data_IF_548993243137
#
_entry.id   IF_548993243137
#
_cell.length_a   1.000
_cell.length_b   1.000
_cell.length_c   1.000
_cell.angle_alpha   90.00
_cell.angle_beta   90.00
_cell.angle_gamma   90.00
#
_symmetry.space_group_name_H-M   'P 1'
#
loop_
_entity.id
_entity.type
_entity.pdbx_description
1 polymer ?
#
# COMPACT_ATOMS: atom_id res chain seq x y z
N UNK A 1 -1.86 -17.59 28.23
CA UNK A 1 -2.25 -18.99 27.60
C UNK A 1 -4.03 -18.64 27.26
N UNK A 2 -4.14 -18.22 25.96
CA UNK A 2 -5.41 -17.59 25.69
C UNK A 2 -6.54 -18.92 25.00
N UNK A 3 -7.26 -19.36 25.26
CA UNK A 3 -8.09 -20.68 24.49
C UNK A 3 -9.02 -20.03 24.38
N UNK A 4 -10.06 -19.64 23.09
CA UNK A 4 -10.38 -19.16 22.18
C UNK A 4 -11.33 -20.33 22.37
N UNK A 5 -12.92 -20.29 23.25
CA UNK A 5 -13.40 -21.15 22.86
C UNK A 5 -14.77 -20.63 22.55
N UNK A 6 -15.03 -20.67 21.33
CA UNK A 6 -16.50 -20.40 20.67
C UNK A 6 -17.65 -21.01 21.41
N UNK A 7 -18.69 -20.96 22.11
CA UNK A 7 -20.10 -20.76 22.62
C UNK A 7 -21.20 -20.56 21.38
N UNK A 8 -21.12 -21.71 20.87
CA UNK A 8 -22.64 -21.54 19.62
C UNK A 8 -23.70 -21.89 20.51
N UNK A 9 -24.49 -20.72 20.40
CA UNK A 9 -25.92 -20.33 20.81
C UNK A 9 -26.69 -20.65 19.49
N UNK A 10 -27.56 -21.66 20.20
CA UNK A 10 -28.73 -21.92 19.05
C UNK A 10 -29.99 -21.42 19.03
N UNK A 11 -30.79 -20.47 18.18
CA UNK A 11 -31.79 -19.87 18.15
C UNK A 11 -32.83 -20.69 17.43
N UNK A 12 -33.92 -21.24 18.11
CA UNK A 12 -34.90 -21.71 17.02
C UNK A 12 -35.40 -20.94 16.51
N UNK A 13 -36.22 -21.20 15.44
CA UNK A 13 -37.02 -20.52 14.69
C UNK A 13 -38.11 -21.21 13.71
N UNK A 14 -38.92 -21.18 14.41
CA UNK A 14 -39.94 -21.96 13.08
C UNK A 14 -40.08 -21.39 12.15
N UNK A 15 -39.95 -21.90 10.83
CA UNK A 15 -40.79 -21.59 9.95
C UNK A 15 -40.38 -22.09 8.17
N UNK A 16 -40.80 -22.74 7.79
CA UNK A 16 -41.73 -23.67 6.52
C UNK A 16 -40.44 -23.80 5.37
N UNK A 17 -40.33 -25.03 5.29
CA UNK A 17 -39.61 -25.68 4.09
C UNK A 17 -39.38 -24.86 3.30
N UNK A 18 -37.99 -24.85 2.92
CA UNK A 18 -37.50 -25.46 1.33
C UNK A 18 -36.02 -25.95 1.79
N UNK A 19 -35.61 -27.18 1.94
CA UNK A 19 -35.03 -28.14 2.04
C UNK A 19 -33.64 -27.22 1.23
N UNK A 20 -32.93 -26.82 2.20
CA UNK A 20 -31.21 -26.34 1.95
C UNK A 20 -31.04 -27.41 2.76
N UNK A 21 -30.51 -28.85 2.68
CA UNK A 21 -29.75 -29.75 3.20
C UNK A 21 -27.93 -29.05 3.75
N UNK A 22 -28.28 -28.02 5.13
CA UNK A 22 -27.21 -27.79 6.02
C UNK A 22 -25.83 -28.99 5.60
N UNK A 23 -25.36 -28.57 4.67
CA UNK A 23 -24.05 -29.51 5.52
C UNK A 23 -23.38 -29.56 6.48
N UNK A 24 -23.35 -30.67 7.11
CA UNK A 24 -22.74 -30.84 8.69
C UNK A 24 -21.09 -29.89 8.56
N UNK A 25 -21.30 -28.85 9.56
CA UNK A 25 -19.90 -28.13 9.74
C UNK A 25 -19.15 -29.19 10.40
N UNK A 26 -17.78 -29.12 9.69
CA UNK A 26 -17.20 -30.26 10.21
C UNK A 26 -16.53 -30.27 11.43
N UNK A 27 -16.58 -30.90 12.76
CA UNK A 27 -15.90 -30.90 13.64
C UNK A 27 -15.01 -31.09 13.19
N UNK A 28 -13.77 -29.63 14.25
CA UNK A 28 -12.39 -30.02 14.48
C UNK A 28 -11.99 -31.05 15.44
N UNK A 29 -11.58 -32.44 14.66
CA UNK A 29 -11.04 -32.97 15.65
C UNK A 29 -9.72 -32.32 16.36
N UNK A 30 -10.06 -32.32 17.36
CA UNK A 30 -9.23 -31.88 18.94
C UNK A 30 -7.48 -32.90 18.24
N UNK A 31 -7.84 -34.11 17.60
CA UNK A 31 -6.00 -34.55 16.97
C UNK A 31 -5.50 -33.84 16.33
N UNK A 32 -6.38 -33.01 15.58
CA UNK A 32 -5.31 -32.22 14.76
C UNK A 32 -5.13 -30.42 14.99
N UNK A 33 -4.87 -30.15 16.35
CA UNK A 33 -5.03 -29.03 16.65
C UNK A 33 -3.51 -29.26 16.98
N UNK A 34 -2.77 -28.22 16.25
CA UNK A 34 -0.95 -27.51 16.40
C UNK A 34 -1.45 -26.85 17.16
N UNK A 35 -0.18 -26.68 18.00
CA UNK A 35 0.05 -25.55 19.47
C UNK A 35 1.28 -24.82 18.55
N UNK A 36 0.92 -23.89 18.22
CA UNK A 36 1.50 -22.33 17.36
C UNK A 36 1.87 -20.97 18.58
N UNK A 37 3.36 -20.42 18.42
CA UNK A 37 3.47 -19.03 19.12
C UNK A 37 2.64 -17.80 18.80
N UNK A 38 2.41 -18.47 17.30
CA UNK A 38 1.78 -17.07 16.54
C UNK A 38 1.40 -17.91 15.27
N UNK A 39 -0.24 -17.30 15.33
CA UNK A 39 -1.03 -17.44 14.04
C UNK A 39 -1.62 -16.44 13.40
N UNK A 40 -0.74 -16.21 11.80
CA UNK A 40 -1.19 -15.19 10.99
C UNK A 40 -2.26 -15.47 9.85
N UNK A 41 -3.23 -15.26 10.10
CA UNK A 41 -4.30 -15.35 8.93
C UNK A 41 -4.11 -14.32 7.45
N UNK A 42 -4.21 -14.60 6.58
CA UNK A 42 -3.92 -14.00 5.59
C UNK A 42 -2.38 -14.13 4.76
N UNK A 43 -2.17 -14.16 3.42
CA UNK A 43 -0.70 -14.17 2.79
C UNK A 43 -0.98 -13.10 1.66
N UNK A 44 -1.27 -12.17 2.37
CA UNK A 44 -0.71 -10.86 1.75
C UNK A 44 0.17 -10.09 2.29
N UNK A 45 0.68 -8.82 1.82
CA UNK A 45 1.90 -8.29 1.92
C UNK A 45 1.99 -7.72 3.73
N UNK A 46 0.77 -7.88 3.80
CA UNK A 46 1.06 -7.43 5.11
C UNK A 46 1.09 -9.03 6.68
N UNK A 47 0.49 -9.43 6.42
CA UNK A 47 0.69 -10.95 6.55
C UNK A 47 2.23 -11.58 6.37
N UNK A 48 2.29 -11.42 5.49
CA UNK A 48 3.90 -12.02 4.59
C UNK A 48 5.17 -11.20 5.61
N UNK A 49 4.80 -9.70 5.86
CA UNK A 49 5.90 -8.65 6.34
C UNK A 49 5.74 -9.20 8.29
N UNK A 50 5.18 -9.20 8.42
CA UNK A 50 4.33 -9.96 10.29
C UNK A 50 5.17 -11.06 10.09
N UNK A 51 4.81 -12.14 9.30
CA UNK A 51 5.31 -13.29 9.53
C UNK A 51 6.81 -13.56 10.09
N UNK A 52 7.47 -12.88 8.64
CA UNK A 52 8.82 -12.89 8.74
C UNK A 52 9.65 -12.35 9.76
N UNK A 53 9.44 -10.85 10.37
CA UNK A 53 9.82 -10.03 11.21
C UNK A 53 9.48 -10.94 12.62
N UNK A 54 8.36 -11.85 12.76
CA UNK A 54 8.91 -12.61 13.90
C UNK A 54 9.55 -13.84 14.04
N UNK A 55 9.43 -14.04 12.93
CA UNK A 55 10.67 -15.02 12.70
C UNK A 55 12.19 -14.68 12.66
N UNK A 56 12.44 -13.19 12.85
CA UNK A 56 13.27 -12.86 12.74
C UNK A 56 13.84 -12.41 14.30
N UNK A 57 12.56 -11.83 14.63
CA UNK A 57 13.41 -11.46 16.15
C UNK A 57 12.73 -12.43 16.98
N UNK A 58 11.93 -13.84 16.79
CA UNK A 58 11.88 -14.48 17.70
C UNK A 58 11.97 -15.75 17.59
N UNK A 59 12.99 -16.73 16.45
CA UNK A 59 13.57 -17.69 15.90
C UNK A 59 13.42 -19.08 16.20
N UNK A 60 12.79 -18.99 17.64
CA UNK A 60 12.24 -20.25 18.28
C UNK A 60 10.97 -20.56 18.23
N UNK A 61 10.29 -19.55 17.92
CA UNK A 61 9.28 -19.54 17.81
C UNK A 61 8.30 -19.95 16.65
N UNK A 62 7.49 -20.95 17.07
CA UNK A 62 6.34 -21.74 16.05
C UNK A 62 5.24 -20.82 14.91
N UNK A 63 5.75 -19.72 14.39
CA UNK A 63 4.88 -19.33 13.81
C UNK A 63 4.18 -19.59 12.53
N UNK A 64 2.85 -19.60 12.03
CA UNK A 64 2.28 -20.41 11.41
C UNK A 64 1.30 -19.17 10.60
N UNK A 65 1.30 -19.11 9.47
CA UNK A 65 0.70 -18.46 8.13
C UNK A 65 -0.20 -19.37 7.33
N UNK A 66 -1.89 -18.57 7.50
CA UNK A 66 -2.51 -19.34 7.07
C UNK A 66 -3.58 -18.64 5.88
N UNK A 67 -3.91 -19.61 4.81
CA UNK A 67 -4.30 -18.26 3.46
C UNK A 67 -5.58 -19.31 2.75
N UNK A 68 -6.47 -18.57 2.74
CA UNK A 68 -7.59 -19.27 1.67
C UNK A 68 -7.82 -19.42 0.29
N UNK A 69 -6.65 -19.06 0.09
CA UNK A 69 -7.05 -19.18 -1.37
C UNK A 69 -5.35 -20.45 -1.51
N UNK A 70 -5.10 -20.80 -2.35
CA UNK A 70 -4.41 -21.63 -3.09
C UNK A 70 -3.11 -21.42 -2.97
N UNK A 71 -2.12 -20.12 -3.15
CA UNK A 71 -1.10 -19.31 -3.08
C UNK A 71 -1.48 -17.69 -2.50
N UNK A 72 -0.26 -17.43 -2.25
CA UNK A 72 -0.31 -16.15 -1.23
C UNK A 72 -0.38 -14.75 -2.07
N UNK A 73 -0.51 -13.65 -2.08
CA UNK A 73 -0.70 -12.84 -2.80
C UNK A 73 -1.42 -12.55 -3.81
N UNK A 74 -3.19 -13.25 -3.91
CA UNK A 74 -3.97 -13.23 -4.73
C UNK A 74 -4.90 -12.44 -4.78
N UNK A 75 -5.56 -11.35 -3.23
CA UNK A 75 -5.94 -10.13 -3.03
C UNK A 75 -5.17 -8.91 -3.33
N UNK A 76 -5.70 -7.99 -2.57
CA UNK A 76 -5.07 -6.41 -2.92
C UNK A 76 -3.48 -6.44 -3.22
N UNK A 77 -2.76 -7.18 -2.51
CA UNK A 77 -1.14 -7.64 -3.10
C UNK A 77 -1.06 -8.05 -4.33
N UNK A 78 -1.76 -8.46 -5.08
CA UNK A 78 -1.63 -9.20 -6.51
C UNK A 78 -1.06 -7.72 -7.37
N UNK A 79 -0.19 -8.05 -8.32
CA UNK A 79 0.36 -6.48 -8.56
C UNK A 79 -0.59 -6.22 -10.02
N UNK A 80 -1.77 -6.91 -10.14
CA UNK A 80 -2.64 -6.40 -10.81
C UNK A 80 -3.81 -5.88 -10.40
N UNK A 81 -3.99 -6.07 -8.91
CA UNK A 81 -5.17 -5.78 -8.24
C UNK A 81 -4.73 -3.83 -7.53
N UNK A 82 -3.75 -3.48 -7.62
CA UNK A 82 -3.49 -2.36 -7.23
C UNK A 82 -2.28 -1.88 -8.01
N UNK A 83 -1.88 -0.18 -7.31
CA UNK A 83 -1.41 0.70 -8.28
C UNK A 83 -0.28 0.86 -8.51
N UNK A 84 0.68 -0.24 -7.49
CA UNK A 84 2.16 -0.34 -7.72
C UNK A 84 3.15 0.71 -6.79
N UNK A 85 1.83 1.94 -6.38
CA UNK A 85 3.10 2.86 -5.59
C UNK A 85 3.51 2.65 -4.52
N UNK A 86 4.60 3.05 -4.66
CA UNK A 86 5.56 3.62 -3.74
C UNK A 86 4.80 4.54 -2.35
N UNK A 87 3.94 4.30 -1.54
CA UNK A 87 3.14 5.50 -0.82
C UNK A 87 4.29 6.60 -0.24
N UNK A 88 4.88 7.29 -1.00
CA UNK A 88 5.66 8.30 -0.68
C UNK A 88 4.72 9.69 -0.34
N UNK A 89 3.64 9.73 -0.41
CA UNK A 89 2.65 11.01 -0.47
C UNK A 89 3.83 11.81 -1.48
N UNK A 90 4.56 11.50 -2.36
CA UNK A 90 5.04 12.42 -3.17
C UNK A 90 3.64 13.46 -3.80
N UNK A 91 2.94 12.35 -4.46
CA UNK A 91 1.77 12.77 -5.66
C UNK A 91 0.19 12.54 -5.25
N UNK A 92 0.20 12.07 -4.26
CA UNK A 92 -1.22 11.62 -3.74
C UNK A 92 -1.97 13.04 -2.89
N UNK A 93 -2.90 13.45 -3.59
CA UNK A 93 -3.60 14.63 -3.31
C UNK A 93 -4.20 14.42 -1.84
N UNK A 94 -5.10 13.50 -1.79
CA UNK A 94 -5.37 13.09 -0.41
C UNK A 94 -4.84 13.55 0.95
N UNK A 95 -3.46 13.45 0.86
CA UNK A 95 -2.72 13.35 1.73
C UNK A 95 -2.30 15.39 2.40
N UNK A 96 -2.93 16.02 1.59
CA UNK A 96 -2.56 17.51 1.56
C UNK A 96 -3.73 18.19 1.24
N UNK A 97 -5.13 18.10 2.15
CA UNK A 97 -6.23 18.80 2.02
C UNK A 97 -6.12 20.31 2.51
N UNK A 98 -6.90 21.21 1.89
CA UNK A 98 -7.05 22.51 2.72
C UNK A 98 -7.53 22.13 4.08
N UNK A 99 -6.65 23.47 4.79
CA UNK A 99 -7.57 23.38 6.54
C UNK A 99 -8.82 23.92 6.18
N UNK A 100 -9.52 24.50 7.63
CA UNK A 100 -10.85 25.00 7.87
C UNK A 100 -11.10 26.28 7.51
N UNK A 101 -9.57 26.97 7.07
CA UNK A 101 -9.85 27.98 6.54
C UNK A 101 -9.53 28.31 4.90
N UNK A 102 -9.89 27.03 4.55
CA UNK A 102 -10.19 26.98 2.79
C UNK A 102 -8.60 27.76 1.74
N UNK A 103 -7.57 28.12 2.43
CA UNK A 103 -6.55 28.66 2.18
C UNK A 103 -5.01 27.51 2.18
N UNK A 104 -5.29 27.00 3.76
CA UNK A 104 -3.78 26.59 4.12
C UNK A 104 -3.80 24.99 3.73
N UNK A 105 -2.95 24.46 3.28
CA UNK A 105 -2.60 23.30 2.86
C UNK A 105 -1.89 22.28 3.83
N UNK A 106 -2.74 21.47 4.46
CA UNK A 106 -1.83 21.01 5.46
C UNK A 106 -1.60 19.75 4.57
N UNK A 107 -0.07 19.59 5.73
CA UNK A 107 0.95 18.54 4.82
C UNK A 107 1.34 17.31 6.10
N UNK A 108 1.20 17.52 6.97
CA UNK A 108 1.09 16.56 8.48
C UNK A 108 0.89 15.13 7.98
N UNK A 109 -0.03 15.06 7.48
CA UNK A 109 -0.73 13.57 6.92
C UNK A 109 0.58 12.80 5.75
N UNK A 110 0.76 14.01 4.65
CA UNK A 110 1.92 13.34 4.04
C UNK A 110 3.15 13.29 4.28
N UNK A 111 3.74 14.05 5.38
CA UNK A 111 5.04 13.60 6.25
C UNK A 111 5.11 12.52 6.62
N UNK A 112 3.82 11.97 8.01
CA UNK A 112 4.09 10.97 8.10
C UNK A 112 3.51 9.85 7.32
N UNK A 113 3.13 9.95 6.41
CA UNK A 113 2.76 8.16 5.36
C UNK A 113 4.41 8.35 4.63
N UNK A 114 4.94 9.50 4.18
CA UNK A 114 6.38 9.59 3.85
C UNK A 114 7.04 8.98 4.61
N UNK A 115 7.15 9.45 6.09
CA UNK A 115 8.25 8.27 6.84
C UNK A 115 7.75 6.79 7.34
N UNK A 116 6.25 6.23 7.19
CA UNK A 116 6.08 5.39 7.10
C UNK A 116 6.62 4.63 6.09
N UNK A 117 6.72 5.07 4.72
CA UNK A 117 7.13 4.06 3.72
C UNK A 117 8.59 4.39 3.79
N UNK A 118 9.59 5.01 4.34
CA UNK A 118 10.77 5.23 4.34
C UNK A 118 11.43 4.09 5.22
N UNK A 119 10.50 3.70 6.54
CA UNK A 119 10.60 2.66 7.47
C UNK A 119 10.11 1.73 6.75
N UNK A 120 9.52 1.36 5.73
CA UNK A 120 9.25 -0.16 4.94
C UNK A 120 10.66 0.01 3.98
N UNK A 121 11.10 1.06 3.52
CA UNK A 121 12.57 0.96 2.43
C UNK A 121 13.23 0.48 3.45
N UNK A 122 13.73 1.09 4.33
CA UNK A 122 14.93 1.08 5.21
C UNK A 122 15.24 -1.03 5.57
N UNK A 123 13.99 -1.08 6.00
CA UNK A 123 13.12 -2.49 6.30
C UNK A 123 13.41 -3.92 5.33
N UNK A 124 13.05 -3.21 4.11
CA UNK A 124 13.40 -3.98 2.40
C UNK A 124 15.07 -4.17 2.38
N UNK A 125 15.75 -3.09 2.56
CA UNK A 125 16.87 -2.73 1.98
C UNK A 125 18.21 -3.66 3.10
N UNK A 126 17.37 -3.53 4.50
CA UNK A 126 18.36 -4.25 5.07
C UNK A 126 17.47 -5.95 5.10
N UNK A 127 16.82 -6.82 4.46
CA UNK A 127 16.36 -8.04 3.92
C UNK A 127 17.27 -8.42 2.28
N UNK A 128 17.27 -7.15 1.97
CA UNK A 128 18.13 -7.85 0.64
C UNK A 128 19.65 -7.71 1.45
N UNK A 129 20.66 -6.90 2.29
CA UNK A 129 21.87 -6.70 2.18
C UNK A 129 21.84 -7.73 2.95
N UNK A 130 20.72 -8.26 3.66
CA UNK A 130 21.51 -9.80 4.55
C UNK A 130 21.07 -10.82 3.75
N UNK A 131 20.69 -10.46 2.27
CA UNK A 131 20.35 -12.03 1.59
C UNK A 131 19.26 -12.67 2.29
N UNK A 132 18.73 -12.30 2.54
CA UNK A 132 17.12 -12.52 3.41
C UNK A 132 16.21 -12.80 2.17
N UNK A 133 16.16 -11.77 1.51
CA UNK A 133 14.80 -11.53 0.19
C UNK A 133 16.08 -11.39 -0.81
N UNK A 134 16.04 -12.16 -2.19
CA UNK A 134 17.53 -12.33 -3.01
C UNK A 134 17.63 -11.45 -3.89
N UNK A 135 16.60 -9.90 -3.87
CA UNK A 135 17.15 -8.74 -5.17
C UNK A 135 16.32 -7.95 -4.43
N UNK A 136 16.51 -6.99 -5.17
CA UNK A 136 15.47 -5.75 -5.01
C UNK A 136 14.37 -5.29 -6.50
N UNK A 137 14.32 -6.92 -7.20
CA UNK A 137 13.47 -6.39 -8.23
C UNK A 137 11.99 -6.43 -8.23
N UNK A 138 11.32 -6.59 -6.34
CA UNK A 138 10.42 -5.78 -6.47
C UNK A 138 9.96 -4.67 -6.53
N UNK A 139 11.05 -3.33 -6.45
CA UNK A 139 11.10 -2.52 -6.88
C UNK A 139 11.76 -1.19 -8.07
N UNK A 140 11.31 -0.46 -8.31
CA UNK A 140 11.46 0.31 -9.34
C UNK A 140 11.31 1.77 -9.25
N UNK A 141 12.43 2.32 -9.93
CA UNK A 141 12.56 3.79 -9.83
C UNK A 141 11.40 4.39 -10.75
N UNK A 142 10.06 4.97 -10.25
CA UNK A 142 9.07 5.58 -11.18
C UNK A 142 8.96 6.93 -10.75
N UNK A 143 9.16 8.04 -11.66
CA UNK A 143 8.69 9.77 -11.59
C UNK A 143 7.20 9.64 -10.94
N UNK A 144 6.89 10.39 -9.77
CA UNK A 144 5.28 10.13 -9.56
C UNK A 144 5.05 11.59 -10.03
N UNK A 145 4.42 12.10 -10.82
CA UNK A 145 3.38 13.18 -11.08
C UNK A 145 2.12 13.33 -10.53
N UNK A 146 1.78 14.14 -9.93
CA UNK A 146 0.52 15.10 -9.69
C UNK A 146 0.07 15.84 -10.91
N UNK A 147 -0.52 15.82 -11.48
CA UNK A 147 -1.71 16.74 -12.90
C UNK A 147 -3.09 17.21 -12.13
N UNK A 148 -2.95 18.45 -12.40
CA UNK A 148 -4.62 18.96 -12.53
C UNK A 148 -4.83 20.13 -13.42
N UNK A 149 -6.08 20.43 -13.23
CA UNK A 149 -6.71 21.25 -14.15
C UNK A 149 -7.75 21.97 -13.42
N UNK A 150 -7.91 22.86 -13.93
CA UNK A 150 -8.47 24.31 -13.29
C UNK A 150 -7.66 25.31 -12.21
N UNK A 151 -8.28 26.12 -12.17
CA UNK A 151 -8.13 27.91 -11.38
C UNK A 151 -7.33 27.59 -9.85
N UNK A 152 -8.51 26.93 -9.20
CA UNK A 152 -8.67 26.12 -7.77
C UNK A 152 -7.29 25.08 -7.58
N UNK A 153 -7.83 24.60 -8.56
CA UNK A 153 -6.48 23.49 -7.92
C UNK A 153 -5.03 23.56 -8.22
N UNK A 154 -5.02 24.33 -9.40
CA UNK A 154 -3.48 25.31 -9.77
C UNK A 154 -3.03 25.50 -8.47
N UNK A 155 -3.89 26.31 -8.13
CA UNK A 155 -3.96 27.09 -6.72
C UNK A 155 -2.95 26.61 -5.69
N UNK A 156 -3.98 25.30 -5.07
CA UNK A 156 -3.93 24.39 -4.53
C UNK A 156 -2.39 23.64 -4.43
N UNK A 157 -2.09 23.47 -5.54
CA UNK A 157 -1.00 22.26 -6.06
C UNK A 157 -0.09 22.97 -6.00
N UNK A 158 0.41 24.48 -6.42
CA UNK A 158 1.16 25.71 -5.97
C UNK A 158 2.11 25.73 -4.28
N UNK A 159 0.28 25.88 -3.70
CA UNK A 159 0.96 25.90 -2.44
C UNK A 159 1.07 24.56 -1.32
N UNK A 160 0.71 23.48 -2.08
CA UNK A 160 1.25 22.63 -1.85
C UNK A 160 2.64 21.65 -1.70
N UNK A 161 3.14 22.50 -3.47
CA UNK A 161 4.52 22.09 -3.51
C UNK A 161 5.64 23.36 -2.57
N UNK A 162 4.97 24.56 -2.59
CA UNK A 162 5.66 25.35 -1.66
C UNK A 162 6.44 24.92 -0.77
N UNK A 163 5.00 24.72 -0.07
CA UNK A 163 5.11 24.36 1.48
C UNK A 163 5.86 22.79 1.88
N UNK A 164 5.46 21.83 1.00
CA UNK A 164 6.40 20.63 1.22
C UNK A 164 7.57 20.44 0.73
N UNK A 165 8.22 21.08 -0.58
CA UNK A 165 9.63 21.20 -1.15
C UNK A 165 10.51 22.06 0.28
N UNK A 166 10.10 22.38 1.34
CA UNK A 166 10.88 23.02 2.27
C UNK A 166 11.53 22.20 3.14
N UNK A 167 10.48 20.95 3.48
CA UNK A 167 11.35 19.60 3.63
C UNK A 167 12.43 18.63 3.21
N UNK A 168 13.24 18.09 3.63
CA UNK A 168 14.19 17.60 2.53
C UNK A 168 13.89 15.90 1.77
N UNK A 169 12.79 15.33 2.81
CA UNK A 169 12.49 14.57 2.06
C UNK A 169 11.44 14.89 0.85
N UNK A 170 11.01 16.31 0.53
CA UNK A 170 10.26 16.69 -0.78
C UNK A 170 10.92 17.30 -1.35
N UNK A 171 11.75 18.02 -1.23
CA UNK A 171 12.77 19.44 -1.67
C UNK A 171 13.12 19.14 -3.43
N UNK A 172 13.36 17.89 -4.23
CA UNK A 172 13.08 17.65 -5.11
C UNK A 172 11.77 17.78 -6.03
N UNK A 173 11.35 17.98 -5.52
CA UNK A 173 9.60 18.42 -5.73
C UNK A 173 9.21 19.72 -6.86
N UNK A 174 9.44 19.15 -8.24
CA UNK A 174 9.16 20.14 -9.27
C UNK A 174 7.86 20.59 -9.45
N UNK A 175 7.64 21.78 -10.38
CA UNK A 175 6.08 22.36 -10.71
C UNK A 175 6.46 22.96 -11.74
N UNK A 176 5.41 22.66 -12.79
CA UNK A 176 5.00 23.59 -13.82
C UNK A 176 3.62 23.64 -14.16
N UNK A 177 3.21 24.74 -14.54
CA UNK A 177 2.21 25.33 -15.64
C UNK A 177 2.54 25.13 -17.05
N UNK A 178 4.00 25.11 -17.15
CA UNK A 178 4.37 25.57 -18.94
C UNK A 178 3.43 23.93 -19.42
N UNK A 179 2.81 24.32 -21.11
CA UNK A 179 2.47 23.07 -21.19
C UNK A 179 3.64 21.83 -21.58
N UNK A 180 4.16 22.76 -22.31
CA UNK A 180 5.61 21.87 -23.30
C UNK A 180 6.54 20.92 -22.21
N UNK A 181 6.75 21.82 -20.52
CA UNK A 181 7.45 20.95 -19.74
C UNK A 181 6.35 19.62 -19.07
N UNK A 182 5.05 19.93 -18.99
CA UNK A 182 4.18 18.68 -18.48
C UNK A 182 3.83 17.86 -19.64
N UNK A 183 4.19 17.72 -20.43
CA UNK A 183 4.00 17.16 -22.17
C UNK A 183 5.39 16.10 -22.37
N UNK A 184 6.63 17.05 -21.72
CA UNK A 184 7.68 16.06 -21.63
C UNK A 184 7.86 15.73 -20.50
N UNK A 185 7.37 15.75 -19.24
CA UNK A 185 7.15 14.58 -17.96
C UNK A 185 6.15 13.84 -18.42
N UNK A 186 5.20 13.81 -19.04
CA UNK A 186 4.28 12.61 -19.66
C UNK A 186 3.33 13.06 -20.76
N UNK A 187 3.94 12.86 -21.88
CA UNK A 187 2.80 13.42 -23.11
C UNK A 187 1.81 12.80 -23.15
N UNK A 188 0.69 11.87 -22.19
CA UNK A 188 -0.35 11.36 -22.22
C UNK A 188 -1.38 12.45 -21.46
N UNK A 189 -0.99 13.57 -20.63
CA UNK A 189 -1.44 13.96 -19.66
C UNK A 189 -1.51 15.65 -20.48
N UNK A 190 -1.07 15.75 -21.49
CA UNK A 190 -1.55 16.65 -22.26
C UNK A 190 -1.90 16.01 -24.05
N UNK A 191 -2.51 14.81 -24.06
CA UNK A 191 -2.90 14.80 -25.20
C UNK A 191 -4.35 15.00 -24.93
N UNK A 192 -4.61 15.32 -26.42
CA UNK A 192 -6.44 16.21 -26.91
C UNK A 192 -6.49 17.73 -25.81
N UNK A 193 -5.81 18.29 -25.26
CA UNK A 193 -6.10 19.37 -25.06
C UNK A 193 -5.05 20.47 -25.78
N UNK A 194 -5.64 21.81 -26.15
CA UNK A 194 -4.67 22.40 -26.76
C UNK A 194 -3.55 23.07 -25.89
N UNK A 195 -2.55 23.60 -26.84
CA UNK A 195 -1.65 23.71 -26.09
C UNK A 195 -1.73 25.78 -25.14
N UNK A 196 -2.57 26.49 -25.98
CA UNK A 196 -3.43 27.74 -25.62
C UNK A 196 -4.15 27.90 -25.79
N UNK A 197 -4.70 29.30 -24.64
CA UNK A 197 -6.57 29.15 -24.83
C UNK A 197 -7.62 27.79 -24.51
N UNK A 198 -6.96 27.05 -24.02
CA UNK A 198 -7.51 25.98 -23.04
C UNK A 198 -7.60 25.89 -21.85
N UNK A 199 -7.95 25.01 -20.66
CA UNK A 199 -8.28 25.16 -19.45
C UNK A 199 -6.31 25.11 -18.72
N UNK A 200 -6.35 25.73 -17.72
CA UNK A 200 -5.52 26.09 -16.66
C UNK A 200 -4.99 24.29 -16.09
N UNK A 201 -3.43 24.16 -16.13
CA UNK A 201 -3.48 23.40 -15.95
C UNK A 201 -2.23 23.24 -15.17
N UNK A 202 -1.95 22.36 -14.32
CA UNK A 202 -0.45 22.35 -13.45
C UNK A 202 -0.12 20.95 -13.04
N UNK A 203 1.02 21.03 -13.23
CA UNK A 203 1.45 19.52 -12.37
C UNK A 203 3.10 19.61 -11.43
N UNK A 204 2.85 18.46 -10.85
CA UNK A 204 4.09 18.49 -10.18
C UNK A 204 4.74 17.03 -10.15
N UNK A 205 6.23 17.31 -10.33
CA UNK A 205 6.94 16.05 -10.42
C UNK A 205 7.79 15.34 -9.33
N UNK A 206 7.87 13.98 -9.00
CA UNK A 206 9.12 14.02 -7.64
C UNK A 206 9.86 13.06 -8.12
N UNK A 207 11.41 13.06 -8.86
CA UNK A 207 11.86 11.67 -9.77
C UNK A 207 11.90 10.81 -8.73
N UNK A 208 12.12 11.10 -7.55
CA UNK A 208 12.43 9.78 -6.16
C UNK A 208 11.15 8.91 -6.17
N UNK A 209 10.08 8.76 -6.90
CA UNK A 209 9.05 7.92 -6.92
C UNK A 209 9.09 6.48 -6.89
N UNK A 210 9.00 5.65 -6.66
CA UNK A 210 8.89 4.19 -6.74
C UNK A 210 7.73 3.49 -7.07
N UNK A 211 7.68 2.61 -8.01
CA UNK A 211 6.94 1.38 -8.46
C UNK A 211 6.90 0.21 -7.67
N UNK A 212 6.50 -0.47 -6.97
CA UNK A 212 6.46 -1.80 -6.10
C UNK A 212 5.51 -3.07 -6.42
N UNK A 213 6.03 -3.53 -7.24
CA UNK A 213 5.46 -4.86 -7.40
C UNK A 213 5.24 -5.45 -5.97
N UNK A 214 4.17 -5.81 -5.22
CA UNK A 214 3.65 -6.25 -3.73
C UNK A 214 3.47 -7.65 -3.68
N UNK A 215 2.77 -7.93 -5.16
CA UNK A 215 2.45 -9.70 -5.29
C UNK A 215 3.90 -10.27 -5.12
N UNK A 216 5.56 -9.75 -6.14
CA UNK A 216 6.37 -10.27 -6.00
C UNK A 216 7.00 -10.45 -4.60
N UNK A 217 6.84 -8.83 -4.28
CA UNK A 217 7.32 -9.26 -2.45
C UNK A 217 6.96 -9.78 -1.72
N UNK A 218 5.62 -9.72 -1.81
CA UNK A 218 4.84 -10.91 -0.56
C UNK A 218 5.35 -12.28 -1.29
N UNK A 219 5.58 -12.78 -2.05
CA UNK A 219 5.99 -14.18 -2.65
C UNK A 219 7.57 -13.98 -2.03
N UNK A 220 8.34 -13.46 -2.45
CA UNK A 220 9.45 -13.42 -1.82
C UNK A 220 9.65 -13.65 -0.34
N UNK A 221 9.05 -12.65 0.73
CA UNK A 221 8.82 -12.34 2.08
C UNK A 221 8.02 -14.16 2.64
N UNK A 222 7.18 -14.61 1.98
CA UNK A 222 6.83 -15.47 2.35
C UNK A 222 7.70 -16.87 2.09
N UNK A 223 8.27 -17.03 0.93
CA UNK A 223 9.50 -17.76 0.73
C UNK A 223 10.62 -17.50 1.61
N UNK A 224 11.15 -16.70 2.26
CA UNK A 224 12.59 -16.34 3.26
C UNK A 224 11.58 -17.23 4.47
N UNK A 225 10.35 -16.62 4.60
CA UNK A 225 9.99 -17.06 6.06
C UNK A 225 9.84 -18.76 6.72
N UNK A 226 9.68 -19.54 4.73
CA UNK A 226 9.80 -20.34 5.35
C UNK A 226 11.09 -21.55 5.60
#
# INVERSE_FOLDING_TARGET
>A
MLRFAAKSTAALGVGLGLGLALQPTPTLDDAQAEDVDALIIGGGIMGATVALMLKLLQPDWKVKLVEQHNRVALESSNEWHNAGTGHAALCEPNYTPYASDGKTVEIDKAVATNSKFMTSLAFWSFLVEKNILPDASFIQPAPHILFVHGQDKREWLKRRVEKLSKLPAFAATEYSEDYDTIKKWSGLLCNGRPRSGGEVIAASRHPDGTEVNYGLLTRNLVQSFR
#
